data_IF_532491551778
#
_entry.id   IF_532491551778
#
_cell.length_a   1.000
_cell.length_b   1.000
_cell.length_c   1.000
_cell.angle_alpha   90.00
_cell.angle_beta   90.00
_cell.angle_gamma   90.00
#
_symmetry.space_group_name_H-M   'P 1'
#
loop_
_entity.id
_entity.type
_entity.pdbx_description
1 polymer ?
#
# COMPACT_ATOMS: atom_id res chain seq x y z
N UNK A 1 -71.88 -9.44 -37.31
CA UNK A 1 -70.54 -9.66 -36.48
C UNK A 1 -69.77 -8.66 -35.97
N UNK A 2 -70.04 -8.66 -34.76
CA UNK A 2 -68.72 -7.72 -34.19
C UNK A 2 -68.69 -6.21 -34.48
N UNK A 3 -68.45 -5.05 -33.98
CA UNK A 3 -67.81 -4.40 -33.36
C UNK A 3 -67.23 -4.47 -32.39
N UNK A 4 -65.93 -3.58 -31.64
CA UNK A 4 -65.14 -3.00 -32.03
C UNK A 4 -63.99 -3.37 -31.38
N UNK A 5 -62.81 -2.48 -31.46
CA UNK A 5 -62.22 -1.34 -30.60
C UNK A 5 -61.14 0.02 -31.18
N UNK A 6 -60.62 1.11 -30.75
CA UNK A 6 -59.27 1.80 -30.40
C UNK A 6 -58.65 1.49 -29.66
N UNK A 7 -57.34 1.17 -29.75
CA UNK A 7 -56.52 1.34 -28.81
C UNK A 7 -54.96 2.15 -29.22
N UNK A 8 -54.86 3.15 -28.57
CA UNK A 8 -53.27 3.83 -28.69
C UNK A 8 -52.42 2.77 -27.81
N UNK A 9 -51.34 2.63 -27.72
CA UNK A 9 -50.59 2.16 -27.19
C UNK A 9 -49.28 3.15 -27.07
N UNK A 10 -48.59 3.49 -26.11
CA UNK A 10 -47.93 4.08 -25.81
C UNK A 10 -46.18 3.87 -25.69
N UNK A 11 -45.87 4.91 -26.00
CA UNK A 11 -43.92 4.56 -25.92
C UNK A 11 -42.97 3.30 -25.48
N UNK A 12 -42.62 2.63 -26.13
CA UNK A 12 -41.59 2.03 -25.41
C UNK A 12 -39.90 1.95 -26.15
N UNK A 13 -39.14 2.58 -25.21
CA UNK A 13 -37.49 1.47 -26.02
C UNK A 13 -37.17 1.74 -26.67
N UNK A 14 -36.66 2.71 -27.46
CA UNK A 14 -35.28 2.49 -28.34
C UNK A 14 -34.06 1.88 -27.40
N UNK A 15 -34.13 0.48 -27.29
CA UNK A 15 -32.78 0.22 -27.20
C UNK A 15 -31.33 0.42 -28.14
N UNK A 16 -31.17 1.32 -27.66
CA UNK A 16 -29.50 1.88 -27.89
C UNK A 16 -28.46 0.56 -27.35
N UNK A 17 -28.43 -0.01 -29.30
CA UNK A 17 -27.42 -0.90 -29.43
C UNK A 17 -26.19 -0.82 -28.31
N UNK A 18 -25.97 -1.83 -27.59
CA UNK A 18 -24.88 -2.15 -26.88
C UNK A 18 -23.56 -2.02 -27.95
N UNK A 19 -23.21 -0.90 -27.49
CA UNK A 19 -21.83 -0.80 -28.88
C UNK A 19 -20.77 -1.87 -27.83
N UNK A 20 -20.53 -2.35 -28.62
CA UNK A 20 -19.41 -3.38 -28.06
C UNK A 20 -17.76 -2.29 -27.54
N UNK A 21 -18.24 -2.53 -26.80
CA UNK A 21 -16.63 -1.94 -25.76
C UNK A 21 -15.78 -2.95 -25.50
N UNK A 22 -14.98 -3.29 -26.39
CA UNK A 22 -14.10 -4.40 -26.58
C UNK A 22 -13.15 -3.73 -25.54
N UNK A 23 -13.34 -3.98 -23.98
CA UNK A 23 -11.78 -3.48 -23.43
C UNK A 23 -10.94 -4.89 -23.53
N UNK A 24 -9.80 -4.34 -24.13
CA UNK A 24 -8.63 -4.25 -24.82
C UNK A 24 -7.41 -5.29 -23.25
N UNK A 25 -8.18 -4.69 -22.48
CA UNK A 25 -7.13 -5.38 -21.52
C UNK A 25 -7.67 -6.28 -19.89
N UNK A 26 -6.83 -7.83 -20.16
CA UNK A 26 -7.36 -8.26 -19.30
C UNK A 26 -8.02 -8.12 -17.70
N UNK A 27 -9.28 -8.91 -17.49
CA UNK A 27 -9.78 -8.31 -16.17
C UNK A 27 -9.44 -9.28 -15.04
N UNK A 28 -8.87 -9.04 -14.77
CA UNK A 28 -7.88 -9.16 -12.88
C UNK A 28 -7.14 -8.81 -12.38
N UNK A 29 -7.99 -8.36 -11.51
CA UNK A 29 -7.24 -7.67 -9.85
C UNK A 29 -6.83 -6.80 -9.91
N UNK A 30 -7.19 -5.32 -9.20
CA UNK A 30 -6.84 -4.45 -8.63
C UNK A 30 -5.83 -5.00 -7.65
N UNK A 31 -5.06 -4.42 -7.06
CA UNK A 31 -4.33 -5.04 -6.13
C UNK A 31 -4.16 -3.92 -5.39
N UNK A 32 -4.51 -4.63 -3.83
CA UNK A 32 -4.50 -3.37 -2.80
C UNK A 32 -3.09 -3.41 -1.92
N UNK A 33 -2.47 -2.08 -2.07
CA UNK A 33 -1.69 -2.22 -0.96
C UNK A 33 -2.08 -0.78 0.07
N UNK A 34 -1.33 -1.38 1.13
CA UNK A 34 -1.65 -0.19 1.91
C UNK A 34 -0.40 0.53 2.63
N UNK A 35 -0.09 1.89 2.84
CA UNK A 35 1.27 2.26 3.17
C UNK A 35 0.61 3.94 3.91
N UNK A 36 1.63 4.40 4.93
CA UNK A 36 1.66 5.65 5.63
C UNK A 36 1.70 6.92 4.62
N UNK A 37 1.27 7.69 4.43
CA UNK A 37 1.47 8.84 3.70
C UNK A 37 2.19 10.14 4.70
N UNK A 38 3.84 9.92 4.23
CA UNK A 38 4.30 10.49 5.39
C UNK A 38 3.92 12.23 5.76
N UNK A 39 3.65 12.98 5.10
CA UNK A 39 2.88 14.22 5.46
C UNK A 39 1.47 13.93 5.86
N UNK A 40 0.49 13.20 5.78
CA UNK A 40 -1.19 13.22 6.25
C UNK A 40 -0.99 13.52 8.18
N UNK A 41 -2.04 13.22 8.57
CA UNK A 41 -2.02 13.09 10.28
C UNK A 41 -2.11 11.66 10.31
N UNK A 42 -1.27 11.54 11.76
CA UNK A 42 -1.11 10.49 12.73
C UNK A 42 -2.29 9.04 12.83
N UNK A 43 -2.94 9.66 12.34
CA UNK A 43 -4.33 8.63 12.05
C UNK A 43 -4.81 8.40 10.61
N UNK A 44 -4.33 8.82 9.54
CA UNK A 44 -4.51 8.93 8.19
C UNK A 44 -3.26 7.76 7.80
N UNK A 45 -4.03 6.86 6.83
CA UNK A 45 -3.63 5.72 6.00
C UNK A 45 -3.60 5.91 4.86
N UNK A 46 -3.26 5.62 3.85
CA UNK A 46 -3.27 5.41 2.55
C UNK A 46 -3.96 4.13 1.97
N UNK A 47 -4.86 3.46 1.39
CA UNK A 47 -4.86 2.42 0.67
C UNK A 47 -5.07 2.61 -0.74
N UNK A 48 -3.67 2.10 -1.34
CA UNK A 48 -3.42 2.46 -2.98
C UNK A 48 -4.00 1.10 -4.16
N UNK A 49 -5.06 1.32 -4.55
CA UNK A 49 -5.64 0.58 -5.67
C UNK A 49 -4.41 0.23 -6.90
N UNK A 50 -4.12 -0.72 -6.92
CA UNK A 50 -3.33 -0.48 -8.19
C UNK A 50 -4.18 -1.44 -9.44
N UNK A 51 -4.06 -0.39 -10.52
CA UNK A 51 -4.61 -0.88 -12.24
C UNK A 51 -3.46 -1.49 -12.73
N UNK A 52 -3.70 -3.01 -13.28
CA UNK A 52 -3.15 -3.22 -14.40
C UNK A 52 -3.56 -3.18 -15.85
N UNK A 53 -2.45 -2.56 -16.31
CA UNK A 53 -2.31 -2.10 -17.93
C UNK A 53 -3.17 -0.82 -18.43
N UNK A 54 -2.96 0.63 -17.83
CA UNK A 54 -3.16 1.59 -18.40
C UNK A 54 -3.08 1.87 -19.50
N UNK A 55 -3.18 2.02 -20.75
CA UNK A 55 -2.53 2.66 -21.66
C UNK A 55 -2.45 4.02 -21.93
N UNK A 56 -1.31 4.42 -22.47
CA UNK A 56 -0.70 5.65 -23.04
C UNK A 56 -0.60 5.88 -24.22
N UNK A 57 -0.72 7.11 -24.92
CA UNK A 57 -0.13 7.27 -26.21
C UNK A 57 -1.42 8.10 -27.33
N UNK A 58 -1.94 6.91 -27.62
CA UNK A 58 -2.61 7.25 -28.91
C UNK A 58 -4.06 7.38 -28.53
N UNK A 59 -4.81 7.57 -27.46
CA UNK A 59 -5.99 7.99 -27.18
C UNK A 59 -6.48 8.80 -26.16
N UNK A 60 -6.82 9.88 -26.05
CA UNK A 60 -7.41 10.93 -25.56
C UNK A 60 -7.87 9.84 -24.26
N UNK A 61 -8.01 9.98 -23.25
CA UNK A 61 -8.86 9.40 -21.98
C UNK A 61 -8.91 10.12 -21.25
N UNK A 62 -10.21 10.05 -20.24
CA UNK A 62 -10.77 11.34 -19.27
C UNK A 62 -10.15 11.08 -17.93
N UNK A 63 -9.23 9.90 -17.61
CA UNK A 63 -8.19 9.14 -16.34
C UNK A 63 -9.37 8.89 -15.69
N UNK A 64 -8.63 7.76 -15.06
CA UNK A 64 -10.03 7.23 -14.06
C UNK A 64 -9.74 7.89 -12.71
N UNK A 65 -10.99 7.69 -11.93
CA UNK A 65 -10.12 7.87 -10.95
C UNK A 65 -11.53 7.41 -9.29
N UNK A 66 -11.23 7.72 -8.41
CA UNK A 66 -12.38 6.68 -7.37
C UNK A 66 -13.00 7.60 -6.46
N UNK A 67 -14.51 7.05 -6.55
CA UNK A 67 -15.36 7.77 -5.51
C UNK A 67 -15.87 7.21 -4.00
N UNK A 68 -15.59 7.65 -2.95
CA UNK A 68 -15.97 6.96 -1.88
C UNK A 68 -17.22 7.50 -1.13
N UNK A 69 -18.17 6.63 -0.85
CA UNK A 69 -19.71 6.30 -0.43
C UNK A 69 -19.53 5.59 0.82
N UNK A 70 -20.26 5.95 1.40
CA UNK A 70 -20.33 4.84 3.16
C UNK A 70 -21.92 4.76 2.65
N UNK A 71 -22.44 3.08 2.92
CA UNK A 71 -23.35 2.65 3.52
C UNK A 71 -23.51 1.84 4.99
N UNK A 72 -23.65 2.19 5.34
CA UNK A 72 -24.06 1.74 7.08
C UNK A 72 -22.51 1.56 7.51
N UNK A 73 -22.61 0.40 7.59
CA UNK A 73 -20.86 -0.46 8.02
C UNK A 73 -19.73 -0.57 7.03
N UNK A 74 -20.28 0.14 5.79
CA UNK A 74 -19.69 -0.47 4.67
C UNK A 74 -19.10 0.49 3.58
N UNK A 75 -17.56 0.74 3.91
CA UNK A 75 -17.06 1.92 3.30
C UNK A 75 -16.92 1.54 1.71
N UNK A 76 -17.64 1.91 0.55
CA UNK A 76 -17.20 1.66 -0.88
C UNK A 76 -16.77 2.42 -1.64
N UNK A 77 -15.87 1.68 -2.12
CA UNK A 77 -14.68 2.37 -2.82
C UNK A 77 -15.06 2.07 -4.79
N UNK A 78 -15.61 3.07 -5.27
CA UNK A 78 -15.82 2.78 -6.85
C UNK A 78 -14.73 3.56 -7.86
N UNK A 79 -14.40 2.40 -8.40
CA UNK A 79 -13.37 3.02 -9.07
C UNK A 79 -14.00 3.31 -10.38
N UNK A 80 -13.93 4.42 -10.79
CA UNK A 80 -14.85 5.15 -11.89
C UNK A 80 -13.84 5.06 -13.33
N UNK A 81 -13.93 3.99 -14.10
CA UNK A 81 -12.33 3.64 -15.07
C UNK A 81 -12.42 4.70 -16.13
N UNK A 82 -11.15 4.65 -16.99
CA UNK A 82 -10.94 6.03 -17.79
C UNK A 82 -11.26 5.62 -19.37
N UNK A 83 -12.41 6.85 -19.52
CA UNK A 83 -13.24 6.74 -20.72
C UNK A 83 -12.13 6.63 -21.92
N UNK A 84 -12.43 5.95 -22.93
CA UNK A 84 -11.45 6.13 -24.29
C UNK A 84 -12.20 7.36 -24.69
N UNK A 85 -11.95 8.58 -25.28
CA UNK A 85 -12.61 9.68 -26.11
C UNK A 85 -11.69 9.75 -27.46
N UNK A 86 -13.08 8.97 -28.36
CA UNK A 86 -12.81 8.89 -29.67
C UNK A 86 -12.96 10.62 -30.24
N UNK A 87 -12.03 11.23 -30.81
CA UNK A 87 -12.08 12.32 -31.02
C UNK A 87 -12.67 12.85 -32.78
N UNK A 88 -14.64 12.85 -32.26
CA UNK A 88 -15.21 13.00 -33.69
C UNK A 88 -14.35 13.61 -34.87
N UNK A 89 -13.56 14.44 -34.29
CA UNK A 89 -13.55 15.53 -35.99
C UNK A 89 -12.07 15.26 -36.24
N UNK A 90 -10.89 14.64 -35.82
CA UNK A 90 -9.89 13.72 -36.47
C UNK A 90 -9.78 12.36 -36.20
N UNK A 91 -9.89 11.41 -37.17
CA UNK A 91 -9.00 10.18 -37.10
C UNK A 91 -7.75 10.08 -36.48
N UNK A 92 -7.49 10.09 -35.75
CA UNK A 92 -5.95 10.16 -34.80
C UNK A 92 -5.18 8.68 -35.70
N UNK A 93 -5.44 7.90 -36.51
CA UNK A 93 -4.62 6.72 -37.44
C UNK A 93 -3.89 6.95 -37.87
N UNK A 94 -3.25 8.39 -38.30
CA UNK A 94 -1.93 9.28 -39.07
C UNK A 94 -0.95 9.14 -38.27
N UNK A 95 -0.85 8.97 -37.02
CA UNK A 95 0.32 8.81 -36.15
C UNK A 95 1.05 7.79 -35.64
N UNK A 96 1.43 7.54 -37.29
CA UNK A 96 2.40 5.86 -36.97
C UNK A 96 3.70 5.87 -36.41
N UNK A 97 3.94 7.26 -35.14
CA UNK A 97 4.88 6.42 -34.24
C UNK A 97 3.99 6.61 -33.14
N UNK A 98 3.03 6.16 -32.87
CA UNK A 98 2.29 5.98 -31.36
C UNK A 98 2.48 4.49 -31.01
N UNK A 99 3.50 4.67 -30.12
CA UNK A 99 4.09 3.48 -29.09
C UNK A 99 2.86 3.53 -27.77
N UNK A 100 1.98 2.57 -27.68
CA UNK A 100 1.38 2.05 -26.89
C UNK A 100 2.03 1.58 -25.66
N UNK A 101 2.29 2.37 -24.34
CA UNK A 101 2.58 2.10 -23.29
C UNK A 101 1.84 1.21 -22.25
N UNK A 102 2.15 0.15 -21.97
CA UNK A 102 1.25 -0.67 -20.72
C UNK A 102 1.98 -0.06 -19.58
N UNK A 103 1.57 0.79 -18.43
CA UNK A 103 1.69 1.40 -17.44
C UNK A 103 0.81 0.86 -16.28
N UNK A 104 1.67 0.33 -14.88
CA UNK A 104 0.72 0.45 -14.19
C UNK A 104 0.31 1.85 -13.30
N UNK A 105 -1.32 1.85 -13.33
CA UNK A 105 -1.59 3.33 -12.77
C UNK A 105 -2.10 2.74 -10.92
N UNK A 106 -2.03 3.53 -10.40
CA UNK A 106 -2.69 3.55 -9.03
C UNK A 106 -3.73 5.01 -8.80
N UNK A 107 -4.08 4.46 -7.56
CA UNK A 107 -5.22 5.63 -7.19
C UNK A 107 -5.47 4.96 -5.18
N UNK A 108 -5.03 6.48 -4.91
CA UNK A 108 -5.22 6.73 -3.68
C UNK A 108 -5.98 7.02 -2.81
N UNK A 109 -6.68 6.06 -2.30
CA UNK A 109 -7.37 6.52 -0.96
C UNK A 109 -6.94 6.43 0.29
N UNK A 110 -7.21 7.70 0.73
CA UNK A 110 -7.32 8.37 2.33
C UNK A 110 -8.24 7.66 3.17
N UNK A 111 -7.61 7.10 4.17
CA UNK A 111 -8.46 6.60 4.78
C UNK A 111 -8.12 7.34 6.54
N UNK A 112 -9.12 7.49 7.02
CA UNK A 112 -8.50 8.62 8.73
C UNK A 112 -9.16 6.83 9.64
N UNK A 113 -8.49 6.83 10.38
CA UNK A 113 -9.17 5.36 11.57
C UNK A 113 -9.68 5.92 12.31
N UNK A 114 -10.18 7.49 13.12
CA UNK A 114 -11.15 8.09 13.80
C UNK A 114 -12.38 7.97 12.86
N UNK A 115 -12.18 8.03 12.24
CA UNK A 115 -13.48 8.42 11.34
C UNK A 115 -14.11 6.81 11.11
N UNK A 116 -13.25 6.01 10.62
CA UNK A 116 -13.83 4.93 10.57
C UNK A 116 -14.05 3.66 11.71
N UNK A 117 -13.75 4.35 12.71
CA UNK A 117 -14.03 3.46 14.21
C UNK A 117 -15.24 4.14 14.66
N UNK A 118 -15.70 5.47 14.02
CA UNK A 118 -16.61 6.69 14.84
C UNK A 118 -17.93 5.96 13.88
N UNK A 119 -17.39 5.71 12.43
CA UNK A 119 -18.64 5.44 11.81
C UNK A 119 -18.80 3.70 11.76
N UNK A 120 -18.26 3.31 12.41
CA UNK A 120 -18.61 1.51 12.94
C UNK A 120 -18.11 0.97 11.31
N UNK A 121 -16.99 1.22 11.07
CA UNK A 121 -16.95 0.51 9.63
C UNK A 121 -16.17 -0.70 9.85
N UNK A 122 -17.00 -1.75 9.15
CA UNK A 122 -16.69 -3.41 9.65
C UNK A 122 -16.47 -3.68 8.06
N UNK A 123 -16.33 -3.31 6.94
CA UNK A 123 -16.29 -3.74 5.42
C UNK A 123 -15.86 -2.62 4.76
N UNK A 124 -15.20 -2.76 4.34
CA UNK A 124 -14.42 -1.95 2.38
C UNK A 124 -14.89 -2.74 1.72
N UNK A 125 -15.91 -2.43 0.63
CA UNK A 125 -16.74 -2.86 -0.25
C UNK A 125 -15.61 -1.90 -1.70
N UNK A 126 -15.09 -2.88 -2.40
CA UNK A 126 -14.45 -2.32 -3.67
C UNK A 126 -15.06 -2.59 -4.69
N UNK A 127 -15.54 -1.68 -5.70
CA UNK A 127 -16.46 -1.78 -6.67
C UNK A 127 -15.82 -1.08 -7.96
N UNK A 128 -15.76 -1.27 -9.08
CA UNK A 128 -15.98 -0.69 -10.40
C UNK A 128 -17.32 -0.44 -10.74
N UNK A 129 -17.21 0.77 -11.63
CA UNK A 129 -18.48 1.30 -11.71
C UNK A 129 -18.77 0.55 -13.09
N UNK A 130 -17.67 0.00 -14.25
CA UNK A 130 -18.46 -0.82 -15.39
C UNK A 130 -18.43 -2.24 -14.76
N UNK A 131 -17.80 -3.09 -13.73
CA UNK A 131 -17.45 -4.52 -13.87
C UNK A 131 -18.26 -4.53 -12.33
N UNK A 132 -18.91 -3.90 -11.78
CA UNK A 132 -19.40 -4.13 -10.35
C UNK A 132 -18.84 -4.53 -9.27
N UNK A 133 -19.01 -5.23 -8.37
CA UNK A 133 -18.48 -5.88 -7.26
C UNK A 133 -17.43 -6.35 -7.74
N UNK A 134 -16.13 -6.52 -6.38
CA UNK A 134 -14.65 -7.50 -7.23
C UNK A 134 -14.35 -7.61 -5.95
N UNK A 135 -14.71 -7.05 -4.81
CA UNK A 135 -13.98 -7.78 -3.53
C UNK A 135 -14.33 -6.77 -2.55
N UNK A 136 -15.01 -7.70 -1.31
CA UNK A 136 -15.34 -7.04 -0.21
C UNK A 136 -13.89 -7.56 0.99
N UNK A 137 -14.03 -6.36 1.82
CA UNK A 137 -12.74 -6.57 2.25
C UNK A 137 -12.98 -6.59 3.82
N UNK A 138 -12.98 -7.56 4.96
CA UNK A 138 -13.52 -7.18 6.57
C UNK A 138 -11.99 -6.35 6.78
N UNK A 139 -12.40 -5.28 7.46
CA UNK A 139 -11.90 -4.73 8.54
C UNK A 139 -11.99 -4.68 10.09
N UNK A 140 -10.76 -4.66 10.66
CA UNK A 140 -10.86 -4.68 12.05
C UNK A 140 -9.64 -3.25 12.68
N UNK A 141 -10.87 -2.31 13.00
CA UNK A 141 -10.20 -1.13 13.11
C UNK A 141 -9.95 -1.01 14.49
N UNK A 142 -8.71 -0.65 15.21
CA UNK A 142 -8.33 -0.87 16.28
C UNK A 142 -7.50 0.73 16.41
N UNK A 143 -7.44 1.28 17.88
CA UNK A 143 -6.63 2.10 17.88
C UNK A 143 -5.03 2.24 17.18
N UNK A 144 -4.46 1.22 17.20
CA UNK A 144 -3.03 1.19 16.96
C UNK A 144 -2.69 0.45 15.89
N UNK A 145 -4.16 -0.09 15.27
CA UNK A 145 -3.73 -1.16 14.03
C UNK A 145 -4.72 -1.52 13.09
N UNK A 146 -5.20 -1.71 11.99
CA UNK A 146 -6.26 -1.53 11.02
C UNK A 146 -5.93 -3.17 10.30
N UNK A 147 -7.07 -4.18 11.07
CA UNK A 147 -6.33 -5.68 10.32
C UNK A 147 -7.48 -6.04 9.15
N UNK A 148 -6.91 -6.15 7.93
CA UNK A 148 -7.82 -6.37 6.99
C UNK A 148 -7.51 -8.29 6.55
N UNK A 149 -9.05 -8.59 6.62
CA UNK A 149 -9.20 -9.99 6.13
C UNK A 149 -9.70 -10.35 4.70
N UNK A 150 -8.99 -10.43 3.35
CA UNK A 150 -9.83 -10.84 2.29
C UNK A 150 -9.96 -12.29 2.10
N UNK A 151 -11.37 -12.30 1.60
CA UNK A 151 -11.74 -13.77 1.69
C UNK A 151 -11.59 -14.47 0.47
N UNK A 152 -10.61 -15.48 0.69
CA UNK A 152 -10.80 -15.69 -0.80
C UNK A 152 -11.19 -17.65 -0.37
N UNK A 153 -12.02 -17.86 -1.37
CA UNK A 153 -12.32 -19.51 -1.91
C UNK A 153 -11.27 -20.66 -1.41
N UNK A 154 -10.27 -20.42 -0.90
CA UNK A 154 -9.12 -21.15 -0.79
C UNK A 154 -8.14 -21.05 0.82
N UNK A 155 -8.42 -19.19 1.00
CA UNK A 155 -7.65 -18.69 2.14
C UNK A 155 -8.25 -17.60 2.85
N UNK A 156 -7.77 -16.91 3.71
CA UNK A 156 -7.85 -15.95 4.35
C UNK A 156 -6.56 -15.05 4.57
N UNK A 157 -6.43 -14.21 3.77
CA UNK A 157 -5.36 -13.02 3.83
C UNK A 157 -5.50 -12.06 4.33
N UNK A 158 -4.92 -12.25 6.37
CA UNK A 158 -4.83 -11.34 6.91
C UNK A 158 -3.20 -9.86 6.60
N UNK A 159 -3.61 -9.18 6.60
CA UNK A 159 -3.32 -7.88 6.60
C UNK A 159 -3.04 -7.14 7.76
N UNK A 160 -2.25 -6.71 8.37
CA UNK A 160 -2.29 -6.18 10.10
C UNK A 160 -1.23 -4.85 9.10
N UNK A 161 -2.06 -3.52 9.44
CA UNK A 161 -1.46 -1.73 9.16
C UNK A 161 -1.30 -1.51 10.95
N UNK A 162 -0.15 -1.50 11.21
CA UNK A 162 0.03 -0.95 12.39
C UNK A 162 0.48 0.87 12.68
N UNK A 163 -0.28 1.50 13.57
CA UNK A 163 0.27 2.83 14.11
C UNK A 163 1.15 2.98 14.62
N UNK A 164 2.39 3.34 14.29
CA UNK A 164 3.67 3.28 15.44
C UNK A 164 3.13 4.62 15.73
N UNK A 165 4.25 5.17 16.57
CA UNK A 165 4.04 6.22 17.18
C UNK A 165 4.83 7.60 17.04
N UNK A 166 4.25 8.54 16.67
CA UNK A 166 5.62 9.49 15.90
C UNK A 166 7.27 9.27 15.98
N UNK A 167 7.54 9.25 17.46
CA UNK A 167 8.79 9.38 17.84
C UNK A 167 9.85 7.66 17.47
N UNK A 168 9.38 7.24 16.60
CA UNK A 168 8.89 5.62 16.12
C UNK A 168 10.61 5.84 15.48
N UNK A 169 11.90 5.22 15.43
CA UNK A 169 12.76 5.27 14.61
C UNK A 169 13.13 3.74 14.85
N UNK A 170 13.77 3.65 13.23
CA UNK A 170 14.26 2.13 12.66
C UNK A 170 15.89 2.15 12.64
N UNK A 171 16.56 1.10 13.61
CA UNK A 171 17.93 0.88 13.62
C UNK A 171 18.26 0.05 12.41
N UNK A 172 19.30 0.27 11.79
CA UNK A 172 19.44 -0.69 10.71
C UNK A 172 21.11 -0.80 10.59
N UNK A 173 21.83 -2.28 10.24
CA UNK A 173 22.87 -1.96 9.59
C UNK A 173 22.64 -2.31 8.02
N UNK A 174 22.81 -1.80 6.84
CA UNK A 174 22.74 -2.35 5.63
C UNK A 174 23.34 -3.39 5.04
N UNK A 175 25.09 -3.04 5.41
CA UNK A 175 25.85 -3.74 4.99
C UNK A 175 25.61 -5.11 5.55
N UNK A 176 25.10 -5.74 6.63
CA UNK A 176 24.68 -7.00 7.65
C UNK A 176 24.32 -8.07 6.27
N UNK A 177 24.75 -9.19 7.09
CA UNK A 177 24.13 -10.28 6.07
C UNK A 177 22.61 -10.31 7.41
N UNK A 178 21.41 -11.39 6.68
CA UNK A 178 19.91 -11.81 7.58
C UNK A 178 20.82 -12.63 8.12
N UNK A 179 20.88 -12.21 9.47
CA UNK A 179 21.43 -13.21 10.87
C UNK A 179 20.78 -12.75 12.04
N UNK A 180 20.00 -13.93 12.82
CA UNK A 180 19.48 -13.47 14.14
C UNK A 180 20.90 -12.63 15.20
N UNK A 181 22.16 -12.83 14.92
CA UNK A 181 22.70 -12.07 15.77
C UNK A 181 23.01 -10.88 15.76
N UNK A 182 22.71 -10.73 14.00
CA UNK A 182 22.81 -8.88 13.42
C UNK A 182 21.82 -8.16 14.61
N UNK A 183 20.51 -8.99 14.46
CA UNK A 183 19.17 -8.40 15.06
C UNK A 183 19.21 -8.43 16.42
N UNK A 184 20.05 -9.03 17.45
CA UNK A 184 20.20 -9.08 18.89
C UNK A 184 21.36 -8.02 19.28
N UNK A 185 22.27 -7.89 18.42
CA UNK A 185 23.19 -6.66 18.23
C UNK A 185 22.37 -5.68 18.57
N UNK A 186 21.66 -4.91 16.85
CA UNK A 186 20.81 -3.65 16.75
C UNK A 186 20.25 -3.63 18.38
N UNK A 187 19.07 -5.09 18.48
CA UNK A 187 18.02 -4.70 19.78
C UNK A 187 19.18 -4.39 21.28
N UNK A 188 20.22 -5.09 21.35
CA UNK A 188 20.78 -4.68 22.37
C UNK A 188 21.54 -3.05 22.47
N UNK A 189 21.67 -2.85 21.07
CA UNK A 189 22.84 -1.43 21.18
C UNK A 189 21.56 0.01 21.12
N UNK A 190 20.42 -0.55 20.26
CA UNK A 190 18.78 0.65 20.77
C UNK A 190 18.67 0.64 22.60
N UNK A 191 18.64 -0.80 22.97
CA UNK A 191 18.13 -0.56 24.30
C UNK A 191 19.18 0.10 25.33
N UNK A 192 20.58 -0.11 25.08
CA UNK A 192 21.41 0.71 25.76
C UNK A 192 21.68 2.16 25.30
N UNK A 193 21.46 2.46 24.11
CA UNK A 193 21.03 4.11 24.23
C UNK A 193 19.15 3.94 24.44
N UNK A 194 18.75 3.99 25.49
CA UNK A 194 17.61 4.01 25.82
C UNK A 194 16.78 3.99 24.99
N UNK A 195 16.60 3.33 23.95
CA UNK A 195 15.40 3.29 23.63
C UNK A 195 14.52 1.95 23.68
N UNK A 196 13.58 1.87 23.40
CA UNK A 196 12.05 0.90 23.85
C UNK A 196 12.22 0.12 22.33
N UNK A 197 12.26 -1.18 22.49
CA UNK A 197 11.70 -1.97 21.17
C UNK A 197 9.99 -1.94 20.96
N UNK A 198 9.89 -1.55 20.02
CA UNK A 198 8.24 -1.49 19.52
C UNK A 198 7.39 -2.09 20.01
N UNK A 199 7.27 -3.89 19.88
CA UNK A 199 6.66 -4.87 20.62
C UNK A 199 6.27 -4.51 21.99
N UNK A 200 7.55 -4.03 22.83
CA UNK A 200 6.76 -2.85 24.52
C UNK A 200 5.65 -2.01 24.37
N UNK A 201 5.75 -1.08 23.34
CA UNK A 201 4.83 -0.16 23.11
C UNK A 201 3.70 -0.40 22.08
N UNK A 202 3.86 -1.10 21.33
CA UNK A 202 2.72 -1.56 20.52
C UNK A 202 2.28 -2.92 20.65
N UNK A 203 0.58 -3.12 21.31
CA UNK A 203 0.24 -4.45 21.82
C UNK A 203 0.36 -4.81 20.20
N UNK A 204 0.69 -6.63 20.46
CA UNK A 204 0.41 -7.43 19.32
C UNK A 204 1.35 -7.20 17.95
N UNK A 205 2.08 -6.07 17.95
CA UNK A 205 3.08 -5.45 16.95
C UNK A 205 3.73 -7.19 16.63
N UNK A 206 3.87 -7.54 15.61
CA UNK A 206 4.54 -8.85 14.88
C UNK A 206 5.59 -7.71 14.01
N UNK A 207 7.20 -7.81 14.33
CA UNK A 207 8.13 -8.09 13.75
C UNK A 207 8.48 -8.72 12.23
N UNK A 208 8.77 -8.56 11.21
CA UNK A 208 8.60 -9.83 9.97
C UNK A 208 9.58 -10.24 10.47
N UNK A 209 9.89 -11.40 10.80
CA UNK A 209 10.90 -11.94 10.67
C UNK A 209 12.03 -12.71 9.77
N UNK A 210 11.67 -11.56 8.88
CA UNK A 210 12.17 -12.13 7.67
C UNK A 210 13.79 -11.22 7.38
N UNK A 211 13.55 -10.00 8.18
CA UNK A 211 14.44 -9.14 7.85
C UNK A 211 15.49 -8.63 9.35
N UNK A 212 16.26 -9.16 9.12
CA UNK A 212 17.06 -9.55 10.60
C UNK A 212 18.21 -8.34 10.46
N UNK A 213 18.35 -7.57 9.78
CA UNK A 213 19.47 -6.44 9.50
C UNK A 213 18.64 -4.97 9.85
N UNK A 214 17.49 -4.27 10.63
CA UNK A 214 16.91 -4.02 11.31
C UNK A 214 15.88 -3.95 12.52
N UNK A 215 15.64 -3.28 13.43
CA UNK A 215 14.68 -3.04 14.87
C UNK A 215 14.25 -1.98 14.70
N UNK A 216 12.96 -2.02 14.81
CA UNK A 216 11.73 -0.67 15.08
C UNK A 216 11.88 -0.30 16.93
N UNK A 217 12.18 0.75 16.89
CA UNK A 217 12.09 1.07 18.49
C UNK A 217 11.16 2.62 18.88
N UNK A 218 10.95 2.70 19.62
CA UNK A 218 9.83 4.02 20.35
C UNK A 218 11.55 4.70 20.50
N UNK A 219 11.47 6.00 20.52
CA UNK A 219 12.36 7.12 21.14
C UNK A 219 11.96 8.22 22.00
N UNK A 220 11.84 7.68 23.01
CA UNK A 220 10.27 8.34 23.74
C UNK A 220 11.39 10.19 24.41
N UNK A 221 12.33 9.80 24.48
CA UNK A 221 13.61 11.22 24.84
C UNK A 221 14.11 12.01 23.64
N UNK A 222 13.43 11.37 22.01
CA UNK A 222 13.57 11.95 21.07
C UNK A 222 15.50 12.37 20.58
N UNK A 223 16.08 11.31 21.05
CA UNK A 223 17.71 11.59 21.32
C UNK A 223 18.05 11.07 19.63
N UNK A 224 17.24 10.40 19.10
CA UNK A 224 17.41 10.36 17.30
C UNK A 224 17.00 10.68 16.38
N UNK A 225 15.41 10.72 17.13
CA UNK A 225 14.21 11.48 16.05
C UNK A 225 14.63 12.70 15.58
N UNK A 226 15.18 13.84 16.68
CA UNK A 226 15.14 14.82 16.09
C UNK A 226 16.43 15.04 15.25
N UNK A 227 17.20 14.24 14.78
CA UNK A 227 18.09 14.66 13.66
C UNK A 227 17.57 13.86 12.31
N UNK A 228 16.29 13.25 12.35
CA UNK A 228 15.45 12.82 11.33
C UNK A 228 14.10 13.88 10.56
N UNK A 229 14.64 14.62 10.10
CA UNK A 229 14.00 15.79 9.66
C UNK A 229 12.91 15.47 8.66
N UNK A 230 13.36 14.05 8.09
CA UNK A 230 12.31 13.45 6.76
C UNK A 230 12.46 12.50 6.57
N UNK A 231 11.59 12.00 5.57
CA UNK A 231 11.98 10.28 5.74
C UNK A 231 12.99 8.97 4.92
N UNK A 232 13.81 10.46 4.18
CA UNK A 232 14.86 9.71 3.27
C UNK A 232 16.35 9.85 4.14
N UNK A 233 16.38 10.62 5.41
CA UNK A 233 16.99 11.21 6.68
C UNK A 233 17.80 9.88 7.29
N UNK A 234 19.44 10.06 6.88
CA UNK A 234 19.82 8.39 7.59
C UNK A 234 20.92 9.12 8.29
N UNK A 235 20.96 8.99 9.76
CA UNK A 235 21.72 8.88 10.55
C UNK A 235 22.76 8.47 11.24
N UNK A 236 24.44 8.05 11.27
CA UNK A 236 25.12 7.41 11.76
C UNK A 236 24.83 7.32 12.88
N UNK A 237 24.66 6.61 14.00
CA UNK A 237 24.33 6.79 15.42
C UNK A 237 25.23 6.08 16.36
N UNK A 238 26.19 4.80 15.33
CA UNK A 238 26.80 3.99 16.31
C UNK A 238 27.34 2.61 15.47
N UNK A 239 28.08 1.87 16.09
CA UNK A 239 28.85 0.62 15.74
C UNK A 239 28.24 -0.85 16.66
N UNK A 240 28.04 -1.58 16.04
CA UNK A 240 28.03 -2.98 16.59
C UNK A 240 29.11 -4.02 16.25
N UNK A 241 29.68 -4.66 17.43
CA UNK A 241 30.96 -5.61 16.92
C UNK A 241 30.43 -7.07 16.89
N UNK A 242 30.27 -7.45 16.04
CA UNK A 242 29.84 -9.10 15.76
C UNK A 242 31.29 -9.99 15.86
N UNK A 243 30.83 -11.13 16.20
CA UNK A 243 32.07 -12.40 15.56
C UNK A 243 31.68 -13.11 14.28
N UNK A 244 32.66 -13.24 13.56
CA UNK A 244 32.33 -14.23 12.51
C UNK A 244 33.50 -15.40 12.62
N UNK A 245 33.10 -17.01 12.72
CA UNK A 245 34.34 -18.43 12.31
C UNK A 245 34.18 -17.94 11.16
N UNK A 246 35.97 -17.93 10.51
CA UNK A 246 36.70 -18.05 9.40
C UNK A 246 37.83 -19.61 9.18
N UNK A 247 37.17 -20.12 8.51
CA UNK A 247 38.09 -21.54 8.27
C UNK A 247 39.08 -21.36 7.66
N UNK A 248 40.52 -21.40 8.10
CA UNK A 248 41.65 -21.31 7.45
C UNK A 248 42.42 -22.42 7.78
N UNK A 249 43.48 -22.55 7.08
CA UNK A 249 44.97 -23.64 6.81
C UNK A 249 45.12 -24.51 8.55
N UNK A 250 44.63 -23.69 9.50
CA UNK A 250 45.22 -23.86 10.47
C UNK A 250 44.20 -24.21 11.43
N UNK A 251 42.78 -24.03 10.77
CA UNK A 251 41.26 -24.73 11.66
C UNK A 251 40.63 -23.26 11.96
N UNK A 252 39.35 -23.07 12.25
CA UNK A 252 38.74 -21.94 12.62
C UNK A 252 39.49 -21.14 13.54
N UNK A 253 39.13 -19.84 12.76
CA UNK A 253 39.48 -18.68 13.80
C UNK A 253 38.21 -17.74 14.14
N UNK A 254 37.75 -17.34 14.96
CA UNK A 254 36.89 -16.02 15.04
C UNK A 254 37.54 -14.65 15.19
N UNK A 255 37.13 -14.19 14.01
CA UNK A 255 37.27 -12.89 13.68
C UNK A 255 36.10 -11.44 13.95
N UNK A 256 36.83 -10.88 14.73
CA UNK A 256 36.05 -9.77 15.48
C UNK A 256 35.43 -8.82 13.91
N UNK A 257 34.33 -8.20 14.08
CA UNK A 257 33.99 -6.99 12.61
C UNK A 257 33.17 -6.03 13.27
N UNK A 258 32.63 -4.99 12.74
CA UNK A 258 32.08 -3.90 13.03
C UNK A 258 31.41 -3.78 12.37
N UNK A 259 30.07 -3.45 12.44
CA UNK A 259 28.75 -3.11 11.45
C UNK A 259 28.27 -1.54 12.21
N UNK A 260 27.78 -1.01 11.11
CA UNK A 260 27.71 0.11 11.30
C UNK A 260 26.29 0.68 11.42
N UNK A 261 25.94 1.04 12.12
CA UNK A 261 24.10 1.34 13.07
C UNK A 261 23.93 2.15 12.27
N UNK A 262 22.53 2.71 11.53
CA UNK A 262 22.16 3.87 10.93
C UNK A 262 21.13 4.02 11.60
N UNK A 263 20.25 4.86 11.75
CA UNK A 263 19.16 5.49 12.40
C UNK A 263 18.64 6.17 10.80
N UNK A 264 17.14 5.33 10.89
CA UNK A 264 16.21 6.39 9.79
C UNK A 264 14.86 6.50 10.31
N UNK A 265 13.91 7.31 9.80
CA UNK A 265 12.38 7.03 10.19
C UNK A 265 12.37 5.92 9.81
N UNK A 266 10.90 5.38 10.38
CA UNK A 266 9.83 4.10 10.42
C UNK A 266 9.26 5.08 9.40
N UNK A 267 9.62 3.86 8.13
CA UNK A 267 8.83 3.84 6.54
C UNK A 267 7.65 2.86 7.13
N UNK A 268 6.45 3.92 7.68
CA UNK A 268 5.30 2.85 8.36
C UNK A 268 4.74 1.85 7.08
N UNK A 269 5.32 1.36 6.63
CA UNK A 269 4.90 0.48 5.76
C UNK A 269 5.82 -0.16 4.60
N UNK A 270 5.90 -1.94 4.61
CA UNK A 270 7.01 -2.35 3.33
C UNK A 270 7.04 -1.36 2.34
N UNK A 271 8.30 -0.68 1.14
CA UNK A 271 8.18 -0.61 0.18
C UNK A 271 9.70 -0.33 -0.35
N UNK A 272 10.26 -0.85 -0.78
CA UNK A 272 11.44 -1.11 -1.73
C UNK A 272 11.50 0.07 -3.37
N UNK A 273 9.89 0.01 -3.62
CA UNK A 273 9.67 0.67 -5.13
C UNK A 273 9.64 2.31 -4.65
N UNK A 274 9.29 2.58 -3.53
CA UNK A 274 9.28 4.30 -3.33
C UNK A 274 10.24 5.21 -3.87
N UNK A 275 11.66 4.81 -3.77
CA UNK A 275 12.81 5.61 -4.26
C UNK A 275 12.84 5.38 -5.60
N UNK A 276 12.44 4.43 -6.72
CA UNK A 276 12.47 4.29 -7.84
C UNK A 276 11.66 5.55 -8.46
N UNK A 277 10.86 6.18 -8.11
CA UNK A 277 9.55 6.88 -8.69
C UNK A 277 9.71 8.71 -8.54
N UNK A 278 10.68 8.80 -7.39
CA UNK A 278 10.50 10.46 -7.74
C UNK A 278 12.51 11.31 -7.78
N UNK A 279 12.66 10.37 -8.71
CA UNK A 279 14.01 10.52 -9.43
C UNK A 279 13.54 10.39 -11.28
#
# INVERSE_FOLDING_TARGET
MTFPLSARADIEDYEQEEGTITNLLSRSYYKVRFFNTPHLSDNTFTMRLYALGKVSGCAHTTGSYVEIDRATDTLKVEVVESEVLLDDKEPLYSNHECEIKQNESFFDVLLDRDQLIEDEIEHISLKSREYGDYQTVDIKVKKDSIKLTVPSQRQEYNTTFWFLPKNTVVLETPNAKNRDDVRDAIRKFGMENGLTPVEKVVKDYQFQHDLHNYVVFSDTEGRFTKGLDSLDARIPVGKVTLSKTRYGANGPVEELYDLKVIAKRTKNTYNSEYIKRLR
#
